data_IF_454847532112
#
_entry.id   IF_454847532112
#
_cell.length_a   1.000
_cell.length_b   1.000
_cell.length_c   1.000
_cell.angle_alpha   90.00
_cell.angle_beta   90.00
_cell.angle_gamma   90.00
#
_symmetry.space_group_name_H-M   'P 1'
#
loop_
_entity.id
_entity.type
_entity.pdbx_description
1 polymer ?
#
# COMPACT_ATOMS: atom_id res chain seq x y z
N UNK A 1 20.31 32.04 16.43
CA UNK A 1 19.38 31.21 16.95
C UNK A 1 19.01 30.38 15.62
N UNK A 2 19.72 28.91 14.81
CA UNK A 2 19.33 28.12 14.37
C UNK A 2 18.37 26.96 14.14
N UNK A 3 17.23 27.11 14.06
CA UNK A 3 16.16 26.43 13.95
C UNK A 3 16.63 24.93 13.79
N UNK A 4 17.38 23.85 14.11
CA UNK A 4 17.13 22.44 13.96
C UNK A 4 16.12 21.60 13.63
N UNK A 5 15.70 21.50 12.50
CA UNK A 5 14.82 21.08 11.84
C UNK A 5 14.88 19.47 12.45
N UNK A 6 13.55 19.28 12.89
CA UNK A 6 13.36 18.03 13.27
C UNK A 6 13.34 16.83 12.32
N UNK A 7 14.27 15.39 12.76
CA UNK A 7 14.42 14.78 12.08
C UNK A 7 13.15 13.97 11.06
N UNK A 8 13.31 14.51 9.69
CA UNK A 8 12.63 13.85 8.88
C UNK A 8 12.77 12.37 8.91
N UNK A 9 11.19 11.70 8.73
CA UNK A 9 11.11 10.30 8.48
C UNK A 9 11.84 9.74 7.36
N UNK A 10 12.50 10.49 6.61
CA UNK A 10 12.91 10.04 5.57
C UNK A 10 14.42 11.24 4.76
N UNK A 11 15.19 10.43 5.39
CA UNK A 11 16.48 10.87 4.83
C UNK A 11 17.62 10.08 4.75
N UNK A 12 17.62 9.30 3.12
CA UNK A 12 18.04 9.06 2.46
C UNK A 12 17.56 7.24 1.79
N UNK A 13 17.53 6.74 0.52
CA UNK A 13 17.05 6.00 -0.22
C UNK A 13 16.87 4.81 1.61
N UNK A 14 15.86 3.87 0.85
CA UNK A 14 15.27 3.04 2.05
C UNK A 14 16.38 1.73 1.95
N UNK A 15 16.56 1.15 2.34
CA UNK A 15 17.37 -0.40 2.21
C UNK A 15 16.32 -0.93 1.48
N UNK A 16 17.23 -1.66 0.38
CA UNK A 16 16.56 -2.58 -0.03
C UNK A 16 16.57 -4.02 0.60
N UNK A 17 15.10 -4.31 0.71
CA UNK A 17 14.92 -5.40 1.76
C UNK A 17 15.36 -7.19 1.51
N UNK A 18 15.77 -6.86 0.18
CA UNK A 18 16.98 -8.39 -0.11
C UNK A 18 17.86 -8.55 -0.39
N UNK A 19 18.60 -6.89 0.65
CA UNK A 19 20.07 -7.24 0.27
C UNK A 19 20.01 -8.16 1.46
N UNK A 20 21.75 -9.02 1.50
CA UNK A 20 22.31 -9.57 2.74
C UNK A 20 22.29 -8.34 3.73
N UNK A 21 22.63 -7.11 3.85
CA UNK A 21 23.04 -6.17 4.68
C UNK A 21 21.48 -5.64 5.40
N UNK A 22 20.32 -5.99 4.95
CA UNK A 22 18.90 -5.54 5.28
C UNK A 22 18.25 -7.10 6.49
N UNK A 23 18.89 -8.41 5.48
CA UNK A 23 18.77 -9.54 6.25
C UNK A 23 18.69 -9.26 7.66
N UNK A 24 20.39 -9.01 7.85
CA UNK A 24 21.40 -8.75 8.83
C UNK A 24 21.02 -7.80 9.51
N UNK A 25 19.86 -7.25 9.22
CA UNK A 25 19.35 -5.98 9.92
C UNK A 25 17.78 -6.46 10.31
N UNK A 26 16.93 -7.65 10.12
CA UNK A 26 16.10 -8.33 10.37
C UNK A 26 15.03 -7.42 9.12
N UNK A 27 15.10 -6.65 8.56
CA UNK A 27 14.17 -6.07 7.51
C UNK A 27 13.22 -7.08 6.12
N UNK A 28 13.54 -8.04 6.47
CA UNK A 28 13.17 -9.61 5.36
C UNK A 28 11.96 -9.34 6.30
N UNK A 29 12.20 -9.64 7.73
CA UNK A 29 11.38 -10.27 8.48
C UNK A 29 9.88 -9.64 8.37
N UNK A 30 9.76 -8.41 8.50
CA UNK A 30 8.61 -8.11 8.16
C UNK A 30 7.79 -8.02 7.24
N UNK A 31 8.50 -8.67 6.46
CA UNK A 31 7.10 -8.24 4.69
C UNK A 31 6.67 -9.48 4.57
N UNK A 32 5.19 -8.63 4.20
CA UNK A 32 3.73 -9.45 4.32
C UNK A 32 4.05 -10.17 2.76
N UNK A 33 4.32 -11.04 2.31
CA UNK A 33 4.14 -12.05 0.63
C UNK A 33 2.30 -11.88 0.34
N UNK A 34 2.03 -11.39 -0.62
CA UNK A 34 0.54 -11.45 -1.12
C UNK A 34 0.78 -12.10 -2.19
N UNK A 35 -0.26 -13.63 -2.33
CA UNK A 35 -0.39 -14.15 -3.67
C UNK A 35 -0.76 -13.10 -4.62
N UNK A 36 -0.21 -13.43 -5.70
CA UNK A 36 -0.32 -13.03 -7.09
C UNK A 36 -1.91 -13.17 -7.46
N UNK A 37 -2.58 -14.56 -7.58
CA UNK A 37 -3.84 -14.96 -7.50
C UNK A 37 -4.61 -13.99 -7.15
N UNK A 38 -4.27 -13.18 -5.82
CA UNK A 38 -5.37 -12.48 -5.64
C UNK A 38 -6.63 -13.21 -4.66
N UNK A 39 -7.07 -12.13 -3.76
CA UNK A 39 -8.14 -12.24 -2.97
C UNK A 39 -9.13 -13.30 -3.00
N UNK A 40 -9.59 -14.69 -2.67
CA UNK A 40 -10.36 -15.62 -3.50
C UNK A 40 -11.90 -15.61 -2.42
N UNK A 41 -12.13 -14.89 -1.54
CA UNK A 41 -12.95 -14.81 -0.34
C UNK A 41 -13.74 -14.04 -0.90
N UNK A 42 -15.15 -14.10 -0.44
CA UNK A 42 -16.29 -13.16 -1.17
C UNK A 42 -16.14 -11.78 0.09
N UNK A 43 -16.02 -10.68 -0.38
CA UNK A 43 -15.66 -9.54 0.57
C UNK A 43 -16.82 -9.03 1.60
N UNK A 44 -16.31 -8.44 2.87
CA UNK A 44 -17.39 -7.97 3.42
C UNK A 44 -18.41 -7.04 2.49
N UNK A 45 -19.63 -6.89 3.18
CA UNK A 45 -20.38 -6.05 2.47
C UNK A 45 -19.87 -4.46 2.61
N UNK A 46 -20.31 -3.14 1.66
CA UNK A 46 -19.48 -2.45 1.57
C UNK A 46 -20.02 -1.56 2.59
N UNK A 47 -19.06 -0.63 3.18
CA UNK A 47 -20.23 -0.32 4.55
C UNK A 47 -20.13 1.11 4.60
N UNK A 48 -19.72 2.06 2.82
CA UNK A 48 -20.48 3.22 2.99
C UNK A 48 -21.85 3.54 2.96
N UNK A 49 -22.73 4.25 3.74
CA UNK A 49 -24.25 4.93 3.30
C UNK A 49 -24.36 4.88 1.86
N UNK A 50 -25.52 4.78 1.01
CA UNK A 50 -25.60 5.13 -0.10
C UNK A 50 -24.80 6.65 -0.50
N UNK A 51 -24.57 7.16 -1.90
CA UNK A 51 -24.53 8.11 -2.29
C UNK A 51 -25.83 8.59 -2.96
N UNK A 52 -25.77 9.81 -3.20
CA UNK A 52 -27.29 10.44 -2.96
C UNK A 52 -27.04 11.82 -3.97
N UNK A 53 -27.47 11.46 -5.51
CA UNK A 53 -27.09 12.33 -6.46
C UNK A 53 -28.51 13.54 -6.40
N UNK A 54 -28.33 14.59 -6.36
CA UNK A 54 -29.51 15.61 -6.55
C UNK A 54 -29.38 15.87 -8.04
N UNK A 55 -30.51 16.53 -8.91
CA UNK A 55 -30.35 18.02 -9.46
C UNK A 55 -30.81 18.94 -8.62
N UNK A 56 -30.18 19.79 -9.22
CA UNK A 56 -30.57 21.35 -9.24
C UNK A 56 -30.41 22.30 -10.09
N UNK A 57 -31.82 22.90 -10.16
CA UNK A 57 -32.22 24.34 -11.10
C UNK A 57 -32.49 25.12 -10.80
N UNK A 58 -32.91 26.06 -11.46
CA UNK A 58 -33.16 27.73 -10.67
C UNK A 58 -33.91 28.33 -11.73
N UNK A 59 -35.43 28.38 -11.38
CA UNK A 59 -36.25 28.83 -12.20
C UNK A 59 -36.31 30.34 -11.92
N UNK A 60 -37.96 30.63 -11.84
CA UNK A 60 -38.77 31.96 -11.63
C UNK A 60 -39.31 31.94 -10.29
N UNK A 61 -39.58 30.25 -9.67
CA UNK A 61 -40.31 29.87 -8.14
C UNK A 61 -39.20 29.95 -7.48
N UNK A 62 -37.90 29.69 -7.34
CA UNK A 62 -36.82 29.58 -6.94
C UNK A 62 -35.27 28.54 -7.20
N UNK A 63 -35.04 27.98 -6.14
CA UNK A 63 -33.95 26.87 -6.17
C UNK A 63 -34.67 25.79 -6.04
N UNK A 64 -34.78 24.68 -7.00
CA UNK A 64 -35.47 23.10 -6.56
C UNK A 64 -34.24 22.59 -6.54
N UNK A 65 -34.24 21.14 -6.02
CA UNK A 65 -33.60 20.01 -5.17
C UNK A 65 -34.28 19.46 -5.04
N UNK A 66 -34.14 18.15 -6.35
CA UNK A 66 -35.10 16.59 -6.23
C UNK A 66 -34.06 15.35 -6.53
N UNK A 67 -34.24 14.58 -5.97
CA UNK A 67 -33.15 13.30 -5.94
C UNK A 67 -33.33 12.72 -7.18
N UNK A 68 -31.83 12.54 -8.14
CA UNK A 68 -32.17 12.23 -9.26
C UNK A 68 -32.01 10.50 -9.09
N UNK A 69 -33.16 9.58 -8.73
CA UNK A 69 -32.72 8.40 -8.84
C UNK A 69 -32.36 7.72 -9.77
N UNK A 70 -31.87 8.31 -10.67
CA UNK A 70 -31.25 7.26 -11.62
C UNK A 70 -29.83 7.03 -11.63
N UNK A 71 -29.18 8.62 -11.30
CA UNK A 71 -27.81 8.84 -11.48
C UNK A 71 -27.37 8.16 -10.24
N UNK A 72 -28.27 8.31 -8.94
CA UNK A 72 -27.94 7.71 -7.67
C UNK A 72 -27.90 5.99 -7.90
N UNK A 73 -28.61 5.24 -8.44
CA UNK A 73 -28.67 4.14 -8.52
C UNK A 73 -27.08 3.56 -9.32
N UNK A 74 -26.96 4.81 -10.85
CA UNK A 74 -25.29 4.19 -11.44
C UNK A 74 -24.32 4.40 -10.49
N UNK A 75 -24.90 5.42 -10.11
CA UNK A 75 -23.25 5.78 -8.89
C UNK A 75 -23.15 4.74 -8.36
N UNK A 76 -23.75 4.35 -7.49
CA UNK A 76 -23.84 3.36 -5.83
C UNK A 76 -23.67 1.79 -6.69
N UNK A 77 -24.11 1.71 -7.97
CA UNK A 77 -23.83 0.68 -8.88
C UNK A 77 -22.10 0.33 -9.32
N UNK A 78 -22.14 1.21 -9.51
CA UNK A 78 -20.19 1.89 -9.91
C UNK A 78 -19.48 1.36 -8.93
N UNK A 79 -19.44 2.29 -7.64
CA UNK A 79 -19.01 2.24 -6.81
C UNK A 79 -18.96 0.56 -6.08
N UNK A 80 -20.44 -0.21 -5.94
CA UNK A 80 -19.74 -1.05 -5.77
C UNK A 80 -19.39 -2.22 -6.63
N UNK A 81 -19.61 -1.89 -7.87
CA UNK A 81 -18.44 -2.94 -8.81
C UNK A 81 -17.25 -2.74 -8.85
N UNK A 82 -16.74 -1.21 -8.27
CA UNK A 82 -14.98 -0.70 -7.85
C UNK A 82 -15.15 -1.91 -6.43
N UNK A 83 -15.44 -1.43 -5.43
CA UNK A 83 -15.03 -2.74 -4.45
C UNK A 83 -15.20 -4.14 -4.75
N UNK A 84 -16.41 -5.11 -5.43
CA UNK A 84 -16.03 -6.25 -5.61
C UNK A 84 -14.37 -6.40 -6.84
N UNK A 85 -14.13 -5.56 -7.14
CA UNK A 85 -12.95 -5.66 -8.55
C UNK A 85 -12.07 -5.47 -7.47
N UNK A 86 -12.16 -4.28 -6.63
CA UNK A 86 -10.49 -4.34 -6.13
C UNK A 86 -10.01 -5.66 -4.83
N UNK A 87 -10.92 -5.90 -4.24
CA UNK A 87 -10.92 -7.55 -3.40
C UNK A 87 -10.89 -8.51 -4.14
N UNK A 88 -10.38 -8.86 -5.57
CA UNK A 88 -10.13 -10.03 -6.44
C UNK A 88 -8.53 -9.65 -6.00
N UNK A 89 -7.74 -8.03 -6.00
CA UNK A 89 -6.58 -7.87 -5.97
C UNK A 89 -5.53 -8.82 -4.88
N UNK A 90 -4.13 -8.84 -5.10
CA UNK A 90 -3.73 -8.94 -4.03
C UNK A 90 -3.48 -8.60 -2.63
N UNK A 91 -3.68 -7.26 -2.62
CA UNK A 91 -3.74 -6.36 -1.80
C UNK A 91 -5.07 -6.87 -1.03
N UNK A 92 -6.26 -7.05 -1.15
CA UNK A 92 -6.93 -7.38 -0.31
C UNK A 92 -7.03 -8.68 0.72
N UNK A 93 -5.67 -9.68 0.14
CA UNK A 93 -5.58 -10.41 1.23
C UNK A 93 -4.93 -9.51 2.33
N UNK A 94 -4.19 -8.57 2.55
CA UNK A 94 -3.92 -7.90 3.51
C UNK A 94 -4.92 -7.43 4.44
N UNK A 95 -5.77 -6.38 3.54
CA UNK A 95 -7.21 -6.09 4.11
C UNK A 95 -7.81 -6.89 4.79
N UNK A 96 -7.69 -8.00 4.49
CA UNK A 96 -8.36 -9.05 5.36
C UNK A 96 -7.74 -9.52 6.72
N UNK A 97 -6.58 -9.17 6.69
CA UNK A 97 -5.69 -9.60 8.25
C UNK A 97 -5.81 -8.66 8.76
N UNK A 98 -6.60 -9.51 10.50
CA UNK A 98 -6.82 -8.24 11.91
C UNK A 98 -6.09 -7.15 11.88
N UNK A 99 -4.67 -7.38 11.76
CA UNK A 99 -3.69 -6.07 12.14
C UNK A 99 -3.71 -4.94 10.74
N UNK A 100 -4.25 -5.40 9.71
CA UNK A 100 -5.13 -4.23 8.90
C UNK A 100 -5.93 -3.96 8.81
N UNK A 101 -6.81 -4.13 9.50
CA UNK A 101 -8.81 -4.18 9.42
C UNK A 101 -8.89 -2.84 9.85
N UNK A 102 -8.17 -1.93 9.91
CA UNK A 102 -7.78 -0.31 9.89
C UNK A 102 -8.61 0.07 8.57
N UNK A 103 -7.71 -0.29 7.55
CA UNK A 103 -8.04 -0.09 6.04
C UNK A 103 -9.21 -0.28 5.73
N UNK A 104 -9.96 -1.15 6.25
CA UNK A 104 -11.42 -1.38 5.47
C UNK A 104 -11.96 -0.42 5.51
N UNK A 105 -11.94 0.98 5.78
CA UNK A 105 -12.85 2.20 5.03
C UNK A 105 -12.24 3.17 4.51
N UNK A 106 -10.77 2.84 4.34
CA UNK A 106 -9.80 3.36 3.39
C UNK A 106 -10.36 3.16 2.52
N UNK A 107 -10.45 1.72 1.68
CA UNK A 107 -10.39 0.82 0.45
C UNK A 107 -12.10 1.42 0.07
N UNK A 108 -12.96 1.68 1.07
CA UNK A 108 -14.31 1.45 0.74
C UNK A 108 -14.32 3.71 0.36
N UNK A 109 -13.72 4.24 1.02
CA UNK A 109 -13.49 5.49 0.55
C UNK A 109 -12.39 5.98 -1.07
N UNK A 110 -12.01 4.75 -0.80
CA UNK A 110 -11.03 5.14 -2.36
C UNK A 110 -12.14 4.77 -3.39
N UNK A 111 -12.65 3.88 -3.06
CA UNK A 111 -13.88 3.33 -4.28
C UNK A 111 -14.81 4.38 -4.49
N UNK A 112 -15.23 5.69 -3.23
CA UNK A 112 -16.28 6.70 -3.60
C UNK A 112 -15.50 7.78 -4.47
N UNK A 113 -13.88 7.82 -4.07
CA UNK A 113 -13.37 8.83 -4.60
C UNK A 113 -13.09 8.72 -6.04
N UNK A 114 -13.01 7.74 -6.60
CA UNK A 114 -12.78 6.92 -7.96
C UNK A 114 -13.52 7.06 -8.37
N UNK A 115 -15.02 6.87 -8.30
CA UNK A 115 -16.40 7.50 -9.07
C UNK A 115 -16.22 8.56 -9.15
N UNK A 116 -16.12 9.56 -8.36
CA UNK A 116 -16.26 11.01 -8.50
C UNK A 116 -15.51 11.66 -9.15
N UNK A 117 -13.98 10.75 -9.17
CA UNK A 117 -12.80 10.73 -10.57
C UNK A 117 -13.11 10.94 -11.87
N UNK A 118 -14.35 9.88 -11.77
CA UNK A 118 -14.63 9.58 -13.23
C UNK A 118 -15.96 10.68 -13.81
N UNK A 119 -16.10 11.54 -12.63
CA UNK A 119 -17.03 12.69 -12.94
C UNK A 119 -16.21 14.16 -14.09
N UNK A 120 -17.18 14.76 -15.09
CA UNK A 120 -16.25 16.01 -15.68
C UNK A 120 -16.20 17.41 -14.02
N UNK A 121 -16.88 16.99 -13.41
CA UNK A 121 -16.90 18.02 -12.27
C UNK A 121 -15.42 17.91 -11.43
N UNK A 122 -14.75 16.32 -11.40
CA UNK A 122 -13.85 16.06 -10.65
C UNK A 122 -12.75 17.22 -10.57
N UNK A 123 -12.18 17.27 -9.69
CA UNK A 123 -11.24 18.81 -9.35
C UNK A 123 -9.63 17.98 -8.94
N UNK A 124 -8.63 18.53 -8.97
CA UNK A 124 -7.51 18.80 -8.65
C UNK A 124 -6.75 17.73 -7.41
N UNK A 125 -8.09 18.53 -6.56
CA UNK A 125 -8.09 17.67 -4.69
C UNK A 125 -8.20 16.51 -5.00
N UNK A 126 -9.38 15.96 -5.64
CA UNK A 126 -9.99 14.90 -5.70
C UNK A 126 -9.02 13.54 -6.27
N UNK A 127 -8.54 13.92 -7.56
CA UNK A 127 -7.50 13.33 -7.93
C UNK A 127 -6.23 13.08 -7.16
N UNK A 128 -5.89 14.18 -5.95
CA UNK A 128 -4.57 14.13 -5.06
C UNK A 128 -5.76 13.26 -4.24
N UNK A 129 -6.65 13.54 -3.54
CA UNK A 129 -7.10 12.34 -2.53
C UNK A 129 -7.04 10.74 -2.94
N UNK A 130 -7.23 10.46 -4.47
CA UNK A 130 -7.39 9.22 -4.55
C UNK A 130 -6.47 8.71 -4.65
N UNK A 131 -4.83 9.50 -4.96
CA UNK A 131 -3.54 9.10 -4.62
C UNK A 131 -3.38 8.72 -3.49
N UNK A 132 -3.18 9.52 -2.68
CA UNK A 132 -2.73 9.45 -1.51
C UNK A 132 -3.53 8.21 -0.80
N UNK A 133 -5.19 7.73 -1.10
CA UNK A 133 -5.65 6.38 -0.89
C UNK A 133 -4.79 5.32 -1.35
N UNK A 134 -4.93 5.45 -2.84
CA UNK A 134 -4.20 4.30 -3.19
C UNK A 134 -2.76 4.12 -2.77
N UNK A 135 -1.99 5.02 -2.49
CA UNK A 135 -0.89 4.89 -1.73
C UNK A 135 -0.80 4.25 -0.13
N UNK A 136 -2.17 4.32 0.33
CA UNK A 136 -2.62 4.54 1.98
C UNK A 136 -2.77 2.71 1.82
N UNK A 137 -3.58 1.88 0.82
CA UNK A 137 -4.16 0.49 0.93
C UNK A 137 -3.05 -0.26 0.26
N UNK A 138 -2.04 0.24 -0.38
CA UNK A 138 -0.90 -0.39 -1.16
C UNK A 138 -1.34 -0.42 -2.88
N UNK A 139 -2.33 0.20 -3.31
CA UNK A 139 -2.35 -0.05 -4.83
C UNK A 139 -1.18 0.53 -5.81
N UNK A 140 0.12 0.90 -5.16
CA UNK A 140 1.21 1.78 -5.69
C UNK A 140 2.56 0.95 -5.11
N UNK A 141 3.02 1.01 -6.60
CA UNK A 141 4.63 0.30 -5.71
C UNK A 141 5.22 1.50 -4.43
N UNK A 142 4.71 2.39 -4.10
CA UNK A 142 5.11 2.90 -2.74
C UNK A 142 4.49 2.53 -1.93
N UNK A 143 3.18 2.28 -1.83
CA UNK A 143 2.53 2.02 -0.87
C UNK A 143 2.79 -0.11 -0.35
N UNK A 144 2.89 -0.23 -1.50
CA UNK A 144 3.33 -1.85 -1.53
C UNK A 144 5.07 -1.58 0.05
N UNK A 145 5.46 -0.70 -0.96
CA UNK A 145 7.10 -0.68 -0.32
C UNK A 145 6.61 0.27 1.78
N UNK A 146 5.86 1.07 1.57
CA UNK A 146 5.70 1.51 2.86
C UNK A 146 4.96 0.54 3.86
N UNK A 147 4.39 -0.36 3.39
CA UNK A 147 2.96 -1.10 3.97
C UNK A 147 4.01 -2.42 4.60
N UNK A 148 5.15 -2.72 3.81
CA UNK A 148 5.93 -3.67 3.64
C UNK A 148 5.16 -4.80 3.15
N UNK A 149 4.68 -4.90 2.09
CA UNK A 149 3.95 -5.74 1.37
C UNK A 149 4.80 -6.14 -0.16
N UNK A 150 4.88 -7.27 -0.23
CA UNK A 150 5.29 -7.68 -1.72
C UNK A 150 4.29 -8.99 -2.32
N UNK A 151 4.22 -8.70 -3.73
CA UNK A 151 3.27 -9.60 -4.90
C UNK A 151 4.07 -10.88 -4.95
N UNK A 152 4.01 -12.13 -4.47
CA UNK A 152 4.33 -13.12 -5.29
C UNK A 152 3.84 -13.82 -6.14
N UNK A 153 4.51 -14.81 -7.13
CA UNK A 153 4.06 -15.96 -7.51
C UNK A 153 3.64 -17.18 -6.84
N UNK A 154 2.80 -17.60 -6.55
CA UNK A 154 2.56 -18.92 -5.70
C UNK A 154 3.54 -20.49 -6.15
N UNK A 155 3.83 -20.14 -7.07
CA UNK A 155 5.16 -20.94 -8.16
C UNK A 155 6.29 -20.81 -8.00
N UNK A 156 6.49 -19.99 -7.62
CA UNK A 156 7.68 -20.12 -6.47
C UNK A 156 8.19 -20.74 -5.32
N UNK A 157 7.73 -22.35 -5.48
CA UNK A 157 8.53 -23.37 -4.48
C UNK A 157 9.73 -22.21 -3.66
N UNK A 158 9.39 -22.57 -2.31
CA UNK A 158 10.21 -22.15 -1.65
C UNK A 158 11.36 -21.09 -1.83
N UNK A 159 11.51 -20.03 -0.44
CA UNK A 159 13.23 -19.57 -0.04
C UNK A 159 14.45 -20.39 -0.26
N UNK A 160 15.21 -20.38 -1.13
CA UNK A 160 16.17 -20.99 -0.99
C UNK A 160 16.45 -21.40 0.25
N UNK A 161 16.61 -22.42 0.93
CA UNK A 161 17.10 -22.36 2.63
C UNK A 161 18.34 -21.70 2.32
N UNK A 162 18.91 -20.39 2.94
CA UNK A 162 19.65 -19.64 2.83
C UNK A 162 20.96 -20.76 3.08
N UNK A 163 21.77 -20.68 2.37
CA UNK A 163 22.73 -21.90 1.63
C UNK A 163 23.46 -21.71 3.26
N UNK A 164 23.61 -23.40 3.67
CA UNK A 164 24.74 -23.32 5.06
C UNK A 164 25.43 -23.26 4.48
N UNK A 165 25.82 -21.99 4.95
CA UNK A 165 27.52 -21.72 4.96
C UNK A 165 28.52 -22.63 4.81
N UNK A 166 28.93 -23.48 3.34
CA UNK A 166 29.58 -24.49 3.33
C UNK A 166 31.00 -23.50 3.22
N UNK A 167 32.00 -23.88 4.44
CA UNK A 167 33.12 -23.39 4.08
C UNK A 167 33.81 -22.82 3.66
N UNK A 168 34.34 -21.97 3.11
CA UNK A 168 36.06 -21.53 3.10
C UNK A 168 36.21 -20.20 3.32
N UNK A 169 35.91 -20.06 4.65
CA UNK A 169 36.54 -18.40 5.24
C UNK A 169 38.50 -18.35 4.89
N UNK A 170 38.52 -18.12 4.11
CA UNK A 170 39.92 -17.65 4.16
C UNK A 170 39.99 -16.94 5.16
N UNK A 171 41.10 -17.05 6.68
CA UNK A 171 41.09 -16.13 8.05
C UNK A 171 42.48 -15.07 7.12
N UNK A 172 41.42 -13.92 7.20
CA UNK A 172 42.77 -12.71 6.76
C UNK A 172 43.20 -12.23 8.20
N UNK A 173 44.05 -12.17 8.51
CA UNK A 173 44.87 -11.79 9.99
C UNK A 173 44.22 -10.30 9.45
N UNK A 174 44.03 -9.79 11.07
CA UNK A 174 43.62 -8.44 11.04
C UNK A 174 44.98 -7.77 11.51
N UNK A 175 44.84 -6.22 10.98
CA UNK A 175 45.63 -5.12 10.63
C UNK A 175 46.61 -4.97 11.85
N UNK A 176 46.29 -5.32 13.35
CA UNK A 176 46.29 -5.12 14.58
C UNK A 176 47.34 -6.35 14.25
N UNK A 177 47.17 -7.19 13.97
CA UNK A 177 48.20 -8.88 14.19
C UNK A 177 49.51 -8.71 12.88
N UNK A 178 49.27 -8.35 12.20
CA UNK A 178 50.56 -8.22 10.87
C UNK A 178 51.35 -7.14 11.83
N UNK A 179 50.74 -5.73 12.32
CA UNK A 179 51.83 -4.96 13.12
C UNK A 179 52.26 -5.89 14.29
N UNK A 180 51.99 -6.18 15.37
CA UNK A 180 52.28 -6.85 15.94
C UNK A 180 54.02 -8.14 15.60
N UNK A 181 53.21 -8.35 14.92
CA UNK A 181 54.12 -9.90 14.01
C UNK A 181 55.77 -9.13 13.66
N UNK A 182 55.22 -8.05 12.88
CA UNK A 182 56.30 -6.89 12.15
C UNK A 182 57.20 -6.10 13.33
N UNK A 183 56.43 -5.70 14.26
CA UNK A 183 57.23 -4.84 14.71
C UNK A 183 57.33 -5.53 16.62
N UNK A 184 56.83 -6.40 17.08
CA UNK A 184 57.24 -6.96 17.98
C UNK A 184 58.53 -8.08 18.59
N UNK A 185 59.69 -7.19 18.35
CA UNK A 185 61.06 -7.71 19.60
C UNK A 185 61.45 -6.42 20.41
#
# INVERSE_FOLDING_TARGET
MAGHGGARTRSGPMPDPTSERSDLRGLGADIVPLSSKGYHYKPKAFPLSEWVVFDMWKDEDGLHKERDETATDAWNRRERALWRDLWKLPQAIAWHMPKYRYLFNTVALYCRQFVLCETADAKAADRATLARYADTIGLTPQGLRLNGWTIVDDEEKQPKQAASSSGKVIPFKSAKTRYLEEHGD
#
